data_IF_670345305611
#
_entry.id   IF_670345305611
#
_cell.length_a   1.000
_cell.length_b   1.000
_cell.length_c   1.000
_cell.angle_alpha   90.00
_cell.angle_beta   90.00
_cell.angle_gamma   90.00
#
_symmetry.space_group_name_H-M   'P 1'
#
loop_
_entity.id
_entity.type
_entity.pdbx_description
1 polymer ?
#
# COMPACT_ATOMS: atom_id res chain seq x y z
N UNK A 1 -23.71 -22.72 -12.65
CA UNK A 1 -24.24 -22.29 -10.91
C UNK A 1 -24.72 -23.35 -10.20
N UNK A 2 -24.08 -23.21 -8.74
CA UNK A 2 -24.33 -24.10 -7.90
C UNK A 2 -23.97 -25.49 -7.64
N UNK A 3 -22.70 -25.21 -7.77
CA UNK A 3 -22.24 -25.94 -7.29
C UNK A 3 -21.76 -26.16 -5.93
N UNK A 4 -22.13 -27.58 -4.93
CA UNK A 4 -22.30 -27.71 -3.70
C UNK A 4 -20.92 -26.62 -2.95
N UNK A 5 -21.27 -25.63 -2.20
CA UNK A 5 -20.00 -25.09 -1.52
C UNK A 5 -20.39 -25.41 0.23
N UNK A 6 -18.65 -25.90 0.19
CA UNK A 6 -18.70 -26.58 1.79
C UNK A 6 -18.51 -25.07 2.55
N UNK A 7 -19.73 -24.79 3.47
CA UNK A 7 -19.00 -24.15 4.62
C UNK A 7 -17.84 -24.13 5.22
N UNK A 8 -17.28 -22.57 5.15
CA UNK A 8 -15.85 -22.64 5.59
C UNK A 8 -15.68 -21.94 6.83
N UNK A 9 -15.69 -22.07 8.27
CA UNK A 9 -15.71 -21.13 9.30
C UNK A 9 -14.52 -19.85 9.07
N UNK A 10 -13.24 -20.21 8.65
CA UNK A 10 -12.25 -19.47 8.43
C UNK A 10 -13.02 -18.54 7.07
N UNK A 11 -13.57 -18.59 6.34
CA UNK A 11 -14.22 -17.55 5.10
C UNK A 11 -15.19 -16.41 6.14
N UNK A 12 -15.90 -17.67 6.72
CA UNK A 12 -16.93 -16.35 7.67
C UNK A 12 -16.34 -15.73 8.88
N UNK A 13 -15.05 -15.89 9.35
CA UNK A 13 -14.12 -15.06 9.80
C UNK A 13 -13.45 -13.55 9.60
N UNK A 14 -13.14 -14.12 7.86
CA UNK A 14 -13.16 -13.11 7.11
C UNK A 14 -14.22 -12.14 6.87
N UNK A 15 -14.87 -12.42 6.37
CA UNK A 15 -16.37 -11.52 6.26
C UNK A 15 -16.58 -10.79 7.77
N UNK A 16 -16.29 -11.82 9.36
CA UNK A 16 -16.23 -10.53 10.06
C UNK A 16 -15.15 -9.65 9.93
N UNK A 17 -14.60 -9.82 9.80
CA UNK A 17 -13.32 -8.69 9.62
C UNK A 17 -13.65 -7.66 8.45
N UNK A 18 -13.82 -7.74 7.92
CA UNK A 18 -14.35 -7.27 6.55
C UNK A 18 -15.46 -6.22 7.33
N UNK A 19 -16.48 -7.02 8.10
CA UNK A 19 -17.41 -5.88 8.54
C UNK A 19 -16.68 -4.85 10.11
N UNK A 20 -15.57 -5.16 10.62
CA UNK A 20 -15.02 -4.58 11.73
C UNK A 20 -13.97 -3.32 11.34
N UNK A 21 -13.85 -3.87 9.68
CA UNK A 21 -12.91 -2.56 9.17
C UNK A 21 -13.58 -1.72 8.35
N UNK A 22 -14.96 -1.88 8.06
CA UNK A 22 -15.86 -1.26 7.68
C UNK A 22 -16.48 0.08 9.11
N UNK A 23 -16.59 -0.15 9.73
CA UNK A 23 -17.17 0.30 11.20
C UNK A 23 -15.73 0.67 11.56
N UNK A 24 -14.39 0.50 11.76
CA UNK A 24 -13.05 1.46 11.97
C UNK A 24 -13.37 2.44 11.23
N UNK A 25 -13.06 2.05 9.60
CA UNK A 25 -12.96 3.06 8.81
C UNK A 25 -14.71 4.24 9.05
N UNK A 26 -15.53 3.51 9.16
CA UNK A 26 -16.88 4.69 9.87
C UNK A 26 -16.41 5.77 10.90
N UNK A 27 -15.22 4.53 11.55
CA UNK A 27 -15.37 5.97 13.10
C UNK A 27 -14.30 6.86 12.75
N UNK A 28 -13.14 6.49 12.15
CA UNK A 28 -12.20 7.40 11.76
C UNK A 28 -12.80 8.84 10.56
N UNK A 29 -13.88 8.32 9.93
CA UNK A 29 -14.55 9.54 9.03
C UNK A 29 -15.23 10.20 9.87
N UNK A 30 -16.31 9.70 11.00
CA UNK A 30 -16.90 10.19 11.66
C UNK A 30 -15.80 11.33 12.48
N UNK A 31 -14.78 10.80 13.69
CA UNK A 31 -14.12 11.87 13.71
C UNK A 31 -13.16 12.70 13.47
N UNK A 32 -13.42 12.95 12.22
CA UNK A 32 -12.44 13.71 10.98
C UNK A 32 -13.78 14.62 10.47
N UNK A 33 -14.88 14.28 10.36
CA UNK A 33 -15.91 15.12 9.57
C UNK A 33 -16.75 15.65 10.96
N UNK A 34 -17.49 14.59 12.06
CA UNK A 34 -18.43 15.49 13.49
C UNK A 34 -18.21 17.31 13.98
N UNK A 35 -18.67 17.60 13.61
CA UNK A 35 -18.69 19.10 14.09
C UNK A 35 -17.59 19.89 12.96
N UNK A 36 -17.46 19.18 12.06
CA UNK A 36 -16.99 20.44 10.95
C UNK A 36 -17.83 20.65 9.92
N UNK A 37 -17.16 21.64 9.12
CA UNK A 37 -17.25 21.87 8.03
C UNK A 37 -17.15 20.68 6.64
N UNK A 38 -18.18 20.23 6.24
CA UNK A 38 -17.98 18.90 4.99
C UNK A 38 -18.46 19.63 3.82
N UNK A 39 -19.25 21.11 3.57
CA UNK A 39 -19.61 21.49 2.19
C UNK A 39 -20.94 20.95 1.65
N UNK A 40 -21.87 20.44 3.17
CA UNK A 40 -23.05 19.91 2.97
C UNK A 40 -24.13 21.08 3.95
N UNK A 41 -25.08 20.72 3.20
CA UNK A 41 -26.66 21.84 3.67
C UNK A 41 -26.00 23.20 2.98
N UNK A 42 -25.86 24.07 4.81
CA UNK A 42 -25.93 25.34 4.46
C UNK A 42 -24.57 26.42 4.06
N UNK A 43 -23.10 24.72 3.76
CA UNK A 43 -22.15 25.47 3.65
C UNK A 43 -21.73 25.06 1.65
N UNK A 44 -23.00 24.30 1.43
CA UNK A 44 -22.76 23.45 0.02
C UNK A 44 -22.09 24.30 -1.39
N UNK A 45 -22.42 25.61 -1.02
CA UNK A 45 -21.80 26.41 -1.83
C UNK A 45 -21.00 27.01 -1.43
N UNK A 46 -20.11 26.82 -0.70
CA UNK A 46 -18.80 27.27 -0.05
C UNK A 46 -17.41 26.74 -1.13
N UNK A 47 -16.26 27.20 -1.21
CA UNK A 47 -15.36 26.75 -2.18
C UNK A 47 -15.21 25.49 -1.89
N UNK A 48 -14.69 24.44 -2.51
CA UNK A 48 -14.08 22.95 -2.24
C UNK A 48 -13.30 22.73 -3.64
N UNK A 49 -11.48 22.33 -3.00
CA UNK A 49 -10.85 21.92 -3.85
C UNK A 49 -10.81 20.84 -3.88
N UNK A 50 -11.34 20.01 -4.47
CA UNK A 50 -11.02 18.56 -4.70
C UNK A 50 -9.84 18.06 -5.36
N UNK A 51 -8.86 17.07 -4.56
CA UNK A 51 -7.73 17.11 -5.18
C UNK A 51 -7.85 15.65 -5.98
N UNK A 52 -6.62 15.16 -6.83
CA UNK A 52 -6.83 14.08 -7.91
C UNK A 52 -6.72 12.79 -7.09
N UNK A 53 -6.73 12.42 -5.69
CA UNK A 53 -7.43 11.57 -4.98
C UNK A 53 -8.30 11.43 -4.40
N UNK A 54 -9.11 12.57 -3.84
CA UNK A 54 -11.09 12.57 -4.18
C UNK A 54 -11.49 12.44 -5.20
N UNK A 55 -10.98 12.81 -6.37
CA UNK A 55 -11.79 12.66 -8.07
C UNK A 55 -11.43 10.90 -8.31
N UNK A 56 -10.55 10.33 -7.89
CA UNK A 56 -10.16 9.49 -7.93
C UNK A 56 -10.93 8.00 -7.09
N UNK A 57 -11.21 8.09 -6.10
CA UNK A 57 -12.09 7.14 -4.96
C UNK A 57 -13.53 7.52 -5.57
N UNK A 58 -13.99 8.53 -5.96
CA UNK A 58 -15.31 9.14 -6.65
C UNK A 58 -15.26 8.33 -7.94
N UNK A 59 -13.86 8.13 -8.24
CA UNK A 59 -14.26 7.40 -9.75
C UNK A 59 -14.26 6.06 -9.73
N UNK A 60 -13.74 5.11 -8.86
CA UNK A 60 -13.72 3.86 -8.23
C UNK A 60 -14.83 3.81 -7.89
N UNK A 61 -15.74 4.35 -6.99
CA UNK A 61 -16.86 4.18 -6.34
C UNK A 61 -18.06 4.62 -8.25
N UNK A 62 -17.92 5.06 -8.75
CA UNK A 62 -18.86 4.62 -10.08
C UNK A 62 -18.87 3.28 -10.41
N UNK A 63 -17.21 3.49 -10.80
CA UNK A 63 -17.23 1.95 -11.50
C UNK A 63 -17.82 0.48 -10.82
N UNK A 64 -17.59 1.10 -9.41
CA UNK A 64 -18.31 -0.19 -8.64
C UNK A 64 -19.51 -0.35 -8.87
N UNK A 65 -20.23 0.99 -8.90
CA UNK A 65 -21.59 0.87 -8.96
C UNK A 65 -22.32 0.02 -10.01
N UNK A 66 -21.55 0.52 -11.30
CA UNK A 66 -21.66 -0.11 -12.40
C UNK A 66 -21.83 -1.48 -12.75
N UNK A 67 -20.38 -1.86 -11.72
CA UNK A 67 -20.05 -3.76 -11.52
C UNK A 67 -21.22 -4.18 -11.32
N UNK A 68 -21.53 -3.71 -9.45
CA UNK A 68 -22.72 -4.26 -8.72
C UNK A 68 -24.16 -3.88 -9.30
N UNK A 69 -23.94 -3.08 -10.33
CA UNK A 69 -25.63 -3.01 -11.08
C UNK A 69 -25.93 -4.01 -11.89
N UNK A 70 -24.51 -4.21 -12.59
CA UNK A 70 -24.52 -5.49 -14.19
C UNK A 70 -24.43 -6.67 -13.07
N UNK A 71 -24.03 -6.63 -12.15
CA UNK A 71 -23.93 -8.25 -11.41
C UNK A 71 -25.17 -8.71 -11.39
N UNK A 72 -26.26 -7.96 -10.84
CA UNK A 72 -27.17 -7.67 -10.25
C UNK A 72 -28.34 -7.76 -11.60
N UNK A 73 -28.02 -7.43 -12.97
CA UNK A 73 -28.87 -7.50 -14.08
C UNK A 73 -28.49 -8.84 -14.25
N UNK A 74 -27.16 -9.26 -14.31
CA UNK A 74 -26.69 -10.85 -14.67
C UNK A 74 -26.81 -12.32 -13.15
N UNK A 75 -27.93 -11.88 -12.32
CA UNK A 75 -27.93 -12.87 -11.47
C UNK A 75 -26.69 -12.60 -10.67
N UNK A 76 -25.64 -12.41 -10.54
CA UNK A 76 -24.59 -12.92 -10.29
C UNK A 76 -23.97 -12.33 -9.03
N UNK A 77 -24.97 -12.63 -8.00
CA UNK A 77 -24.63 -11.96 -6.67
C UNK A 77 -23.42 -11.81 -6.11
N UNK A 78 -22.37 -13.20 -6.49
CA UNK A 78 -21.12 -13.39 -5.89
C UNK A 78 -20.12 -12.05 -6.37
N UNK A 79 -20.47 -11.78 -7.81
CA UNK A 79 -19.98 -10.88 -8.04
C UNK A 79 -20.34 -9.56 -7.38
N UNK A 80 -21.45 -9.07 -7.20
CA UNK A 80 -21.88 -7.73 -6.88
C UNK A 80 -21.23 -7.54 -5.25
N UNK A 81 -21.23 -8.57 -3.95
CA UNK A 81 -20.64 -8.68 -3.51
C UNK A 81 -19.01 -8.64 -3.15
N UNK A 82 -18.57 -9.37 -4.36
CA UNK A 82 -16.91 -9.15 -4.29
C UNK A 82 -16.46 -7.80 -4.62
N UNK A 83 -17.31 -7.49 -6.07
CA UNK A 83 -17.42 -5.90 -6.00
C UNK A 83 -17.25 -4.78 -4.82
N UNK A 84 -17.68 -4.97 -3.95
CA UNK A 84 -18.34 -4.15 -3.17
C UNK A 84 -17.48 -4.31 -1.84
N UNK A 85 -16.78 -5.80 -1.56
CA UNK A 85 -15.89 -6.18 -1.15
C UNK A 85 -14.34 -5.52 -1.45
N UNK A 86 -14.24 -6.02 -2.95
CA UNK A 86 -12.79 -4.80 -3.41
C UNK A 86 -12.76 -3.73 -3.06
N UNK A 87 -14.05 -3.00 -3.45
CA UNK A 87 -13.68 -1.54 -3.36
C UNK A 87 -13.71 -0.38 -1.63
N UNK A 88 -14.13 -1.54 -0.83
CA UNK A 88 -14.48 -0.97 0.55
C UNK A 88 -13.00 -1.32 1.22
N UNK A 89 -12.37 -3.09 1.02
CA UNK A 89 -10.84 -3.03 1.43
C UNK A 89 -9.85 -2.63 0.94
N UNK A 90 -9.94 -2.81 -0.61
CA UNK A 90 -8.54 -2.55 -1.22
C UNK A 90 -8.39 -0.74 -1.83
N UNK A 91 -9.81 -0.54 -1.72
CA UNK A 91 -9.54 1.12 -2.76
C UNK A 91 -9.85 2.23 -1.17
N UNK A 92 -10.92 1.81 -0.81
CA UNK A 92 -11.61 2.93 0.42
C UNK A 92 -10.80 3.08 1.71
N UNK A 93 -10.48 1.39 2.24
CA UNK A 93 -9.82 1.61 3.56
C UNK A 93 -8.32 1.55 3.68
N UNK A 94 -8.03 0.72 2.94
CA UNK A 94 -6.35 0.52 2.62
C UNK A 94 -5.29 1.66 1.97
N UNK A 95 -6.36 2.30 0.62
CA UNK A 95 -5.49 3.80 0.06
C UNK A 95 -6.30 4.59 0.52
N UNK A 96 -7.93 5.23 0.28
CA UNK A 96 -8.21 6.52 0.44
C UNK A 96 -8.23 6.48 1.93
N UNK A 97 -8.51 6.25 2.74
CA UNK A 97 -8.61 6.65 3.95
C UNK A 97 -7.07 6.99 4.88
N UNK A 98 -5.71 6.34 3.85
CA UNK A 98 -4.65 6.17 3.90
C UNK A 98 -4.55 8.18 3.80
N UNK A 99 -4.35 8.01 2.05
CA UNK A 99 -4.19 9.16 1.76
C UNK A 99 -5.04 10.60 1.70
N UNK A 100 -5.99 10.26 2.63
CA UNK A 100 -7.22 11.54 3.09
C UNK A 100 -6.40 12.37 4.22
N UNK A 101 -5.62 11.71 4.99
CA UNK A 101 -4.80 12.07 6.38
C UNK A 101 -3.64 12.96 5.82
N UNK A 102 -3.19 13.17 4.40
CA UNK A 102 -2.31 14.24 3.51
C UNK A 102 -3.56 15.46 3.93
N UNK A 103 -4.19 15.11 2.76
CA UNK A 103 -5.03 16.11 2.58
C UNK A 103 -5.92 16.94 3.37
N UNK A 104 -6.20 16.21 4.68
CA UNK A 104 -6.93 16.84 5.86
C UNK A 104 -5.92 17.97 6.52
N UNK A 105 -5.07 17.53 6.45
CA UNK A 105 -3.58 18.66 6.58
C UNK A 105 -3.29 20.49 5.97
N UNK A 106 -3.75 19.94 4.28
CA UNK A 106 -4.14 21.10 3.65
C UNK A 106 -4.42 22.60 3.82
N UNK A 107 -5.31 23.12 2.89
CA UNK A 107 -5.97 24.31 3.09
C UNK A 107 -7.21 23.84 3.30
N UNK A 108 -8.23 24.85 3.89
CA UNK A 108 -9.41 24.77 4.94
C UNK A 108 -10.34 24.48 3.20
N UNK A 109 -10.11 24.36 2.19
CA UNK A 109 -10.38 24.12 1.00
C UNK A 109 -10.37 22.65 0.70
N UNK A 110 -9.47 22.62 0.82
CA UNK A 110 -8.89 20.97 0.59
C UNK A 110 -9.22 19.73 1.90
N UNK A 111 -9.26 20.87 2.71
CA UNK A 111 -9.76 19.87 3.91
C UNK A 111 -11.42 19.57 3.53
N UNK A 112 -11.90 20.58 3.49
CA UNK A 112 -13.61 20.73 3.55
C UNK A 112 -13.88 19.21 2.24
N UNK A 113 -13.30 19.80 0.67
CA UNK A 113 -13.23 18.87 -0.07
C UNK A 113 -13.09 17.32 0.28
N UNK A 114 -12.01 16.91 0.95
CA UNK A 114 -11.83 15.68 1.31
C UNK A 114 -12.96 15.32 2.39
N UNK A 115 -13.53 15.96 3.81
CA UNK A 115 -14.29 15.93 4.67
C UNK A 115 -15.51 15.45 4.10
N UNK A 116 -15.97 16.11 2.53
CA UNK A 116 -17.20 16.13 1.81
C UNK A 116 -16.97 14.65 1.54
N UNK A 117 -16.31 14.43 0.60
CA UNK A 117 -15.65 12.73 -0.32
C UNK A 117 -15.58 11.96 1.10
N UNK A 118 -15.17 11.98 1.87
CA UNK A 118 -14.77 10.94 3.37
C UNK A 118 -16.36 10.40 3.54
N UNK A 119 -16.80 11.77 3.53
CA UNK A 119 -18.05 11.08 4.49
C UNK A 119 -19.43 11.26 3.22
N UNK A 120 -19.68 11.39 2.29
CA UNK A 120 -20.76 11.09 0.79
C UNK A 120 -20.22 9.31 0.29
N UNK A 121 -19.12 9.79 0.04
CA UNK A 121 -18.44 8.43 -0.73
C UNK A 121 -18.69 7.40 0.28
N UNK A 122 -18.23 7.37 1.74
CA UNK A 122 -18.87 6.36 3.06
C UNK A 122 -20.37 6.27 2.89
N UNK A 123 -20.98 7.31 3.03
CA UNK A 123 -22.51 6.91 2.88
C UNK A 123 -23.11 6.51 1.86
N UNK A 124 -22.87 6.93 0.53
CA UNK A 124 -23.07 6.07 -0.62
C UNK A 124 -22.60 4.38 -0.44
N UNK A 125 -21.43 4.03 -0.31
CA UNK A 125 -21.21 2.78 -0.14
C UNK A 125 -21.79 2.05 0.83
N UNK A 126 -22.83 2.71 1.73
CA UNK A 126 -23.56 1.66 2.79
C UNK A 126 -25.20 1.58 2.26
N UNK A 127 -25.23 2.75 1.45
CA UNK A 127 -26.54 2.21 0.51
C UNK A 127 -26.48 1.14 -0.31
N UNK A 128 -24.86 1.00 -1.04
CA UNK A 128 -24.53 0.24 -2.10
C UNK A 128 -24.54 -1.11 -1.61
N UNK A 129 -23.72 -1.46 0.03
CA UNK A 129 -23.73 -2.79 0.34
C UNK A 129 -24.74 -3.24 0.94
N UNK A 130 -26.49 -2.46 1.52
CA UNK A 130 -26.94 -2.41 2.35
C UNK A 130 -27.98 -3.92 1.78
N UNK A 131 -28.05 -4.32 0.88
CA UNK A 131 -28.77 -5.40 0.29
C UNK A 131 -28.12 -6.70 0.58
N UNK A 132 -27.13 -6.60 0.86
CA UNK A 132 -25.74 -7.67 1.28
C UNK A 132 -25.58 -7.89 2.91
N UNK A 133 -25.32 -7.09 3.67
CA UNK A 133 -25.25 -6.50 4.33
C UNK A 133 -25.93 -5.82 5.61
N UNK A 134 -26.87 -6.06 5.58
CA UNK A 134 -28.12 -4.85 5.88
C UNK A 134 -28.16 -4.53 7.72
N UNK A 135 -27.58 -5.21 8.47
CA UNK A 135 -27.96 -4.83 10.37
C UNK A 135 -26.48 -3.84 10.03
N UNK A 136 -25.49 -3.89 9.50
CA UNK A 136 -24.45 -3.58 9.99
C UNK A 136 -24.00 -1.85 9.12
N UNK A 137 -25.14 -1.73 7.85
CA UNK A 137 -25.25 -0.73 7.50
C UNK A 137 -26.22 0.34 7.88
N UNK A 138 -27.28 -0.42 7.97
CA UNK A 138 -28.11 0.37 8.82
C UNK A 138 -27.86 0.96 9.94
N UNK A 139 -26.89 0.17 10.51
CA UNK A 139 -26.68 1.14 12.38
C UNK A 139 -25.61 2.17 11.82
N UNK A 140 -24.71 1.92 11.13
CA UNK A 140 -23.79 2.87 10.89
C UNK A 140 -24.39 4.07 9.61
N UNK A 141 -25.59 3.80 8.90
CA UNK A 141 -25.71 5.32 7.98
C UNK A 141 -26.69 5.58 9.45
N UNK A 142 -27.47 5.51 10.26
CA UNK A 142 -28.05 5.94 10.93
C UNK A 142 -27.63 7.37 11.49
N UNK A 143 -25.92 7.34 11.40
CA UNK A 143 -25.36 8.16 12.26
C UNK A 143 -24.19 8.95 10.85
N UNK A 144 -23.76 8.29 10.02
CA UNK A 144 -23.18 8.99 9.27
C UNK A 144 -24.30 9.94 8.00
N UNK A 145 -25.23 9.24 8.29
CA UNK A 145 -26.26 10.37 6.85
C UNK A 145 -26.93 11.62 7.62
N UNK A 146 -26.34 11.70 8.66
CA UNK A 146 -27.02 13.38 9.47
C UNK A 146 -26.07 14.38 8.81
N UNK A 147 -24.35 13.73 9.43
CA UNK A 147 -23.20 14.21 8.76
C UNK A 147 -23.20 14.31 7.07
N UNK A 148 -23.52 13.47 6.62
CA UNK A 148 -23.38 13.34 5.00
C UNK A 148 -24.50 14.29 4.46
N UNK A 149 -25.69 15.09 5.08
CA UNK A 149 -26.73 16.26 5.05
C UNK A 149 -27.59 15.28 3.97
N UNK A 150 -27.76 13.84 4.47
CA UNK A 150 -28.97 12.54 3.85
C UNK A 150 -30.40 12.79 4.60
N UNK A 151 -30.16 13.21 5.55
CA UNK A 151 -31.36 13.37 6.54
C UNK A 151 -30.97 14.32 7.51
N UNK A 152 -32.39 14.93 8.38
CA UNK A 152 -31.90 15.97 9.54
C UNK A 152 -32.01 14.60 10.85
N UNK A 153 -31.24 15.30 11.82
CA UNK A 153 -31.13 13.80 13.08
C UNK A 153 -32.26 13.84 13.53
N UNK A 154 -33.52 14.65 13.73
CA UNK A 154 -34.71 14.19 13.73
C UNK A 154 -36.09 13.56 13.25
N UNK A 155 -35.06 13.15 11.65
CA UNK A 155 -35.89 12.92 10.98
C UNK A 155 -35.87 11.35 10.99
N UNK A 156 -37.34 10.61 11.42
CA UNK A 156 -37.41 9.05 11.42
C UNK A 156 -36.89 8.79 9.83
N UNK A 157 -35.80 7.92 9.44
CA UNK A 157 -35.81 7.12 7.97
C UNK A 157 -34.75 6.42 8.31
N UNK A 158 -35.22 5.20 7.05
CA UNK A 158 -34.11 3.97 7.10
C UNK A 158 -33.15 4.02 5.94
N UNK A 159 -32.17 3.22 6.17
CA UNK A 159 -31.34 2.99 4.70
C UNK A 159 -32.09 2.15 3.64
N UNK A 160 -33.06 0.94 3.91
CA UNK A 160 -33.81 0.45 3.05
C UNK A 160 -34.73 0.97 2.26
N UNK A 161 -35.08 2.46 2.63
CA UNK A 161 -35.67 2.93 1.97
C UNK A 161 -34.79 4.01 1.15
N UNK A 162 -33.91 4.55 1.12
CA UNK A 162 -33.34 5.28 0.21
C UNK A 162 -33.29 4.96 -0.96
N UNK A 163 -33.02 5.87 -1.65
CA UNK A 163 -32.62 6.01 -3.24
C UNK A 163 -31.22 4.99 -3.54
N UNK A 164 -31.09 3.37 -4.37
CA UNK A 164 -30.21 2.89 -4.24
C UNK A 164 -28.92 3.59 -5.79
N UNK A 165 -27.80 3.42 -5.04
CA UNK A 165 -26.68 4.33 -5.87
C UNK A 165 -26.99 3.99 -7.35
N UNK A 166 -27.02 4.67 -8.40
CA UNK A 166 -26.65 4.80 -9.85
C UNK A 166 -25.19 5.15 -10.54
N UNK A 167 -25.09 4.75 -11.62
CA UNK A 167 -23.67 5.16 -12.30
C UNK A 167 -24.11 6.44 -12.38
N UNK A 168 -23.06 7.53 -12.43
CA UNK A 168 -22.74 8.80 -13.15
C UNK A 168 -21.66 8.74 -13.71
N UNK A 169 -21.25 8.26 -15.26
CA UNK A 169 -20.16 8.51 -16.00
C UNK A 169 -19.42 10.13 -16.07
N UNK A 170 -20.23 11.03 -15.48
CA UNK A 170 -19.66 12.35 -15.43
C UNK A 170 -18.98 12.71 -14.21
N UNK A 171 -19.33 11.63 -13.61
CA UNK A 171 -18.06 11.51 -12.08
C UNK A 171 -16.84 10.86 -12.04
N UNK A 172 -16.82 10.40 -13.03
CA UNK A 172 -15.50 9.84 -13.86
C UNK A 172 -14.43 10.81 -14.58
N UNK A 173 -13.40 10.49 -13.51
CA UNK A 173 -12.06 11.51 -14.19
C UNK A 173 -10.70 10.13 -14.30
N UNK A 174 -10.88 10.29 -15.19
CA UNK A 174 -9.91 9.37 -15.88
C UNK A 174 -8.37 10.01 -15.84
N UNK A 175 -8.35 10.76 -15.43
CA UNK A 175 -6.84 11.39 -15.62
C UNK A 175 -6.40 11.34 -13.81
N UNK A 176 -7.56 11.62 -13.04
CA UNK A 176 -6.99 10.89 -11.86
C UNK A 176 -6.97 9.52 -11.82
N UNK A 177 -7.21 8.60 -11.95
CA UNK A 177 -7.53 7.35 -11.96
C UNK A 177 -6.12 7.01 -12.64
N UNK A 178 -5.61 7.37 -13.29
CA UNK A 178 -4.09 7.47 -14.45
C UNK A 178 -3.26 7.75 -13.52
N UNK A 179 -3.23 8.72 -12.60
CA UNK A 179 -2.15 9.15 -11.53
C UNK A 179 -2.35 8.35 -10.20
N UNK A 180 -3.45 8.35 -9.74
CA UNK A 180 -3.07 7.53 -8.82
C UNK A 180 -2.62 6.00 -8.89
N UNK A 181 -2.71 5.24 -10.02
CA UNK A 181 -2.46 4.18 -10.33
C UNK A 181 -1.03 4.45 -10.90
N UNK A 182 -0.09 5.32 -11.07
CA UNK A 182 1.12 5.48 -11.09
C UNK A 182 1.69 5.77 -9.46
N UNK A 183 0.93 6.85 -8.63
CA UNK A 183 1.24 6.27 -7.54
C UNK A 183 1.18 5.32 -6.79
N UNK A 184 0.40 4.36 -6.84
CA UNK A 184 -0.03 3.14 -6.18
C UNK A 184 1.41 2.47 -6.95
N UNK A 185 1.39 2.24 -7.96
CA UNK A 185 2.98 1.76 -8.02
C UNK A 185 4.32 1.92 -7.74
N UNK A 186 4.14 3.10 -7.60
CA UNK A 186 5.50 3.89 -7.02
C UNK A 186 6.03 3.37 -5.61
N UNK A 187 4.80 3.59 -4.56
CA UNK A 187 4.32 3.08 -3.20
C UNK A 187 5.13 1.91 -3.30
N UNK A 188 4.39 0.85 -3.95
CA UNK A 188 4.46 -0.68 -4.01
C UNK A 188 6.34 -1.34 -4.27
N UNK A 189 6.77 -0.41 -5.25
CA UNK A 189 8.05 -0.23 -5.70
C UNK A 189 8.75 0.10 -4.72
N UNK A 190 9.05 0.90 -4.20
CA UNK A 190 9.20 1.23 -2.79
C UNK A 190 8.97 0.24 -1.62
N UNK A 191 8.22 0.03 -1.16
CA UNK A 191 7.84 -1.10 -0.28
C UNK A 191 8.55 -2.17 -0.70
N UNK A 192 8.60 -2.37 -2.06
CA UNK A 192 9.65 -3.91 -2.44
C UNK A 192 11.53 -3.56 -2.31
N UNK A 193 11.61 -2.53 -2.48
CA UNK A 193 13.32 -1.80 -2.74
C UNK A 193 13.14 -1.89 -1.20
N UNK A 194 12.55 -1.21 0.05
CA UNK A 194 13.12 -1.35 1.55
C UNK A 194 12.86 -2.77 1.76
N UNK A 195 12.04 -4.15 1.50
CA UNK A 195 11.82 -5.57 1.60
C UNK A 195 13.17 -6.43 0.88
N UNK A 196 13.78 -5.82 -0.48
CA UNK A 196 14.90 -5.80 -0.73
C UNK A 196 16.69 -5.75 -0.04
N UNK A 197 16.59 -4.45 0.61
CA UNK A 197 17.31 -3.87 1.26
C UNK A 197 17.72 -3.97 2.89
N UNK A 198 16.40 -5.04 3.39
CA UNK A 198 15.73 -5.67 4.55
C UNK A 198 15.38 -4.58 5.22
N UNK A 199 14.95 -3.67 4.93
CA UNK A 199 14.85 -2.30 6.03
C UNK A 199 13.98 -2.43 6.71
N UNK A 200 13.89 -2.12 8.31
CA UNK A 200 12.82 -2.53 9.63
C UNK A 200 11.89 -0.94 9.14
N UNK A 201 10.55 -1.48 9.28
CA UNK A 201 9.38 -0.93 8.89
C UNK A 201 9.63 0.52 9.96
N UNK A 202 10.35 0.40 11.00
CA UNK A 202 10.05 2.08 11.49
C UNK A 202 11.00 2.63 11.03
N UNK A 203 12.40 2.25 10.42
CA UNK A 203 13.17 2.98 9.82
C UNK A 203 12.62 4.01 8.67
N UNK A 204 12.64 5.13 8.37
CA UNK A 204 12.03 6.47 7.95
C UNK A 204 13.30 6.73 6.82
N UNK A 205 13.66 6.62 5.47
CA UNK A 205 14.40 7.09 4.82
C UNK A 205 14.25 7.59 3.76
N UNK A 206 15.12 8.62 3.00
CA UNK A 206 15.17 9.93 2.39
C UNK A 206 14.87 8.90 0.89
N UNK A 207 14.26 9.33 -0.14
CA UNK A 207 14.05 9.14 -1.23
C UNK A 207 14.37 10.21 -1.86
N UNK A 208 14.88 9.93 -3.66
CA UNK A 208 15.30 10.43 -4.54
C UNK A 208 14.11 10.20 -5.57
N UNK A 209 14.10 10.98 -6.58
CA UNK A 209 12.88 10.88 -7.64
C UNK A 209 13.61 11.50 -8.61
N UNK A 210 13.38 10.89 -9.36
CA UNK A 210 13.58 11.80 -10.66
C UNK A 210 12.81 11.32 -11.95
N UNK A 211 12.04 12.66 -12.99
CA UNK A 211 10.71 12.08 -13.47
C UNK A 211 10.37 13.49 -14.10
N UNK A 212 9.47 13.59 -14.43
CA UNK A 212 8.64 14.96 -14.48
C UNK A 212 8.11 15.46 -13.10
N UNK A 213 8.71 17.17 -12.83
CA UNK A 213 8.75 17.62 -11.77
C UNK A 213 7.83 17.57 -10.88
N UNK A 214 6.62 18.11 -12.09
CA UNK A 214 5.10 19.01 -11.63
C UNK A 214 4.26 17.41 -10.74
N UNK A 215 4.79 16.46 -11.42
CA UNK A 215 4.18 15.22 -11.29
C UNK A 215 4.83 14.47 -9.85
N UNK A 216 6.19 14.49 -9.58
CA UNK A 216 7.02 14.10 -8.51
C UNK A 216 6.50 15.02 -7.27
N UNK A 217 6.29 16.11 -7.39
CA UNK A 217 6.02 17.06 -6.56
C UNK A 217 4.51 16.96 -6.05
N UNK A 218 3.74 16.88 -7.01
CA UNK A 218 1.97 16.14 -6.12
C UNK A 218 2.33 14.63 -5.94
N UNK A 219 3.07 13.86 -6.04
CA UNK A 219 2.86 12.45 -5.49
C UNK A 219 3.51 12.42 -4.38
N UNK A 220 5.00 13.58 -3.81
CA UNK A 220 5.91 13.57 -2.80
C UNK A 220 5.17 13.49 -1.61
N UNK A 221 4.23 14.36 -1.17
CA UNK A 221 3.43 14.14 0.08
C UNK A 221 3.09 12.91 0.46
N UNK A 222 2.26 12.01 -0.36
CA UNK A 222 1.67 10.71 -0.58
C UNK A 222 3.03 9.39 -0.66
N UNK A 223 3.72 9.54 -1.32
CA UNK A 223 4.68 8.53 -1.30
C UNK A 223 5.37 8.70 0.02
N UNK A 224 5.84 9.88 0.82
CA UNK A 224 6.34 10.62 1.75
C UNK A 224 5.22 9.34 3.16
N UNK A 225 4.22 9.59 3.35
CA UNK A 225 3.20 9.11 4.15
C UNK A 225 2.88 7.55 4.14
N UNK A 226 2.63 7.14 3.00
CA UNK A 226 2.56 5.52 2.83
C UNK A 226 3.92 4.87 2.40
N UNK A 227 4.69 5.28 2.10
CA UNK A 227 6.01 4.80 1.77
C UNK A 227 6.83 5.02 2.99
N UNK A 228 6.86 5.08 4.17
CA UNK A 228 7.48 5.96 5.51
C UNK A 228 8.54 6.35 4.98
N UNK A 229 8.60 7.88 3.91
CA UNK A 229 9.53 8.14 4.29
C UNK A 229 9.96 9.08 5.13
N UNK A 230 11.20 9.43 5.01
CA UNK A 230 11.80 11.04 5.81
C UNK A 230 11.73 12.33 5.09
N UNK A 231 12.24 12.12 3.77
CA UNK A 231 12.12 13.23 2.96
C UNK A 231 11.77 12.18 1.75
N UNK A 232 11.07 13.34 0.37
CA UNK A 232 11.28 12.91 -1.01
C UNK A 232 11.68 14.36 -1.65
N UNK A 233 13.18 13.44 -2.50
CA UNK A 233 13.92 14.99 -3.31
C UNK A 233 13.39 14.89 -4.60
N UNK A 234 13.14 15.75 -5.32
CA UNK A 234 13.42 15.71 -7.00
C UNK A 234 14.91 16.07 -7.17
N UNK A 235 15.13 15.20 -8.70
CA UNK A 235 16.66 15.19 -8.87
C UNK A 235 16.29 14.91 -10.48
N UNK A 236 17.27 15.84 -11.20
CA UNK A 236 17.20 15.63 -12.61
C UNK A 236 17.89 14.35 -12.69
N UNK A 237 18.98 13.69 -12.54
CA UNK A 237 20.07 12.77 -12.66
C UNK A 237 19.91 11.98 -11.17
N UNK A 238 19.60 10.73 -10.98
CA UNK A 238 19.68 9.61 -10.14
C UNK A 238 20.96 9.54 -9.97
N UNK A 239 21.54 9.52 -11.39
CA UNK A 239 23.39 8.98 -10.89
C UNK A 239 24.10 9.79 -10.61
N UNK A 240 24.15 11.00 -10.54
CA UNK A 240 24.89 12.26 -10.03
C UNK A 240 24.39 12.59 -8.84
N UNK A 241 23.06 12.42 -8.47
CA UNK A 241 22.76 12.69 -7.01
C UNK A 241 23.07 11.50 -6.06
N UNK A 242 23.19 10.10 -6.29
CA UNK A 242 23.41 9.26 -5.53
C UNK A 242 24.92 9.10 -5.32
N UNK A 243 25.62 9.99 -5.98
CA UNK A 243 26.99 10.35 -5.43
C UNK A 243 27.96 8.79 -4.69
N UNK A 244 27.94 7.46 -5.26
CA UNK A 244 28.42 6.44 -4.38
C UNK A 244 27.53 5.44 -4.29
N UNK A 245 26.28 5.55 -4.21
CA UNK A 245 25.41 5.10 -3.32
C UNK A 245 24.99 3.66 -4.14
N UNK A 246 25.18 2.78 -4.05
CA UNK A 246 24.91 1.68 -4.71
C UNK A 246 23.50 1.05 -4.44
N UNK A 247 22.94 1.80 -4.10
CA UNK A 247 20.98 1.41 -3.59
C UNK A 247 20.74 1.03 -5.01
N UNK A 248 19.46 -0.08 -5.31
CA UNK A 248 18.59 -0.38 -6.25
C UNK A 248 17.98 0.82 -6.75
N UNK A 249 17.86 0.74 -7.57
CA UNK A 249 16.71 1.77 -8.35
C UNK A 249 15.59 1.07 -8.76
N UNK A 250 14.25 1.82 -8.84
CA UNK A 250 13.28 1.34 -9.09
C UNK A 250 12.91 2.02 -10.51
N UNK A 251 11.84 1.56 -11.63
CA UNK A 251 11.49 2.26 -12.54
C UNK A 251 10.11 2.22 -12.45
N UNK A 252 9.33 2.89 -13.01
CA UNK A 252 8.08 3.01 -12.57
C UNK A 252 7.30 3.98 -13.64
N UNK A 253 6.74 3.89 -14.75
CA UNK A 253 6.28 4.86 -15.89
C UNK A 253 7.75 5.70 -16.31
N UNK A 254 8.07 6.69 -16.21
CA UNK A 254 8.97 7.83 -16.75
C UNK A 254 9.29 8.56 -15.49
N UNK A 255 9.03 7.74 -14.12
CA UNK A 255 9.78 8.12 -12.46
C UNK A 255 10.93 7.23 -12.52
N UNK A 256 11.97 7.25 -11.84
CA UNK A 256 13.17 6.51 -11.65
C UNK A 256 13.32 6.98 -9.82
N UNK A 257 13.10 6.17 -9.09
CA UNK A 257 12.99 6.01 -7.85
C UNK A 257 14.25 5.37 -6.81
N UNK A 258 14.71 6.05 -5.56
CA UNK A 258 16.40 5.58 -5.42
C UNK A 258 16.02 5.74 -3.40
N UNK A 259 15.87 4.72 -2.99
CA UNK A 259 16.50 5.02 -1.36
C UNK A 259 17.90 5.85 -1.07
N UNK A 260 17.66 6.52 -0.36
CA UNK A 260 19.09 7.09 -0.20
C UNK A 260 19.28 6.19 0.88
N UNK A 261 19.97 5.23 0.98
CA UNK A 261 21.05 4.83 2.31
C UNK A 261 22.38 5.41 2.56
N UNK A 262 22.36 6.27 3.63
CA UNK A 262 23.45 6.50 4.27
C UNK A 262 24.07 5.31 5.19
N UNK A 263 24.88 4.43 4.00
CA UNK A 263 25.85 3.42 4.89
C UNK A 263 26.60 3.99 5.22
N UNK A 264 26.76 3.77 6.79
CA UNK A 264 27.90 3.57 7.57
C UNK A 264 29.28 2.81 7.00
N UNK A 265 29.91 3.39 6.12
CA UNK A 265 30.90 2.34 5.40
C UNK A 265 31.24 1.82 6.16
N UNK A 266 32.03 2.41 7.25
CA UNK A 266 32.52 1.87 8.42
C UNK A 266 32.02 0.94 9.12
N UNK A 267 31.38 0.69 9.26
CA UNK A 267 30.06 0.28 10.41
C UNK A 267 29.89 -1.12 9.43
N UNK A 268 29.37 -0.73 7.66
CA UNK A 268 29.32 -1.81 6.95
C UNK A 268 30.68 -2.79 6.60
N UNK A 269 31.39 -1.99 6.33
CA UNK A 269 32.85 -2.90 6.00
C UNK A 269 33.56 -3.61 7.48
N UNK A 270 32.98 -3.25 8.80
CA UNK A 270 33.38 -4.72 9.40
C UNK A 270 32.26 -5.56 9.68
N UNK A 271 31.27 -5.63 9.29
CA UNK A 271 29.99 -6.08 8.86
C UNK A 271 30.80 -7.21 7.99
N UNK A 272 30.76 -6.91 6.59
CA UNK A 272 31.33 -7.88 5.81
C UNK A 272 32.61 -8.58 5.68
N UNK A 273 33.76 -7.87 6.41
CA UNK A 273 34.86 -8.22 6.95
C UNK A 273 35.13 -9.50 8.17
N UNK A 274 33.88 -9.32 9.36
CA UNK A 274 33.67 -10.18 10.26
C UNK A 274 32.82 -11.51 9.27
N UNK A 275 31.57 -10.93 8.41
CA UNK A 275 31.30 -12.14 7.77
C UNK A 275 31.90 -12.92 6.72
N UNK A 276 33.39 -12.40 5.93
CA UNK A 276 34.20 -12.48 5.38
C UNK A 276 35.37 -13.38 6.07
N UNK A 277 35.76 -13.31 7.06
CA UNK A 277 36.44 -14.11 8.17
C UNK A 277 35.94 -15.10 8.82
N UNK A 278 34.62 -15.09 9.12
CA UNK A 278 33.56 -16.42 9.09
C UNK A 278 33.36 -17.66 8.17
N UNK A 279 32.99 -17.12 6.58
CA UNK A 279 32.86 -17.74 5.68
C UNK A 279 34.64 -18.46 5.49
N UNK A 280 35.31 -17.86 5.57
CA UNK A 280 36.87 -18.03 4.92
C UNK A 280 37.38 -19.30 6.36
N UNK A 281 36.92 -19.15 7.83
CA UNK A 281 36.91 -19.97 8.59
C UNK A 281 36.25 -21.55 8.11
N UNK A 282 34.56 -21.69 7.99
CA UNK A 282 34.03 -22.94 7.58
C UNK A 282 34.84 -23.05 6.21
N UNK A 283 35.41 -21.95 4.86
CA UNK A 283 35.73 -22.92 3.50
C UNK A 283 37.40 -23.61 4.56
N UNK A 284 37.93 -23.31 5.20
CA UNK A 284 39.36 -23.49 5.91
C UNK A 284 38.85 -25.02 6.70
N UNK A 285 38.02 -25.13 7.42
CA UNK A 285 37.60 -26.43 8.66
C UNK A 285 36.64 -27.42 7.06
N UNK A 286 36.21 -27.28 6.14
CA UNK A 286 35.65 -28.24 4.72
C UNK A 286 36.98 -28.80 3.77
N UNK A 287 38.06 -27.68 3.46
CA UNK A 287 39.43 -28.05 2.79
C UNK A 287 40.05 -29.30 3.87
N UNK A 288 40.24 -28.58 4.90
CA UNK A 288 41.29 -29.72 6.10
C UNK A 288 40.74 -31.09 6.71
N UNK A 289 39.24 -31.35 6.40
CA UNK A 289 38.61 -31.86 6.53
C UNK A 289 38.46 -33.06 4.78
N UNK A 290 38.40 -32.37 4.09
CA UNK A 290 38.67 -32.96 2.52
C UNK A 290 39.96 -33.39 2.16
N UNK A 291 40.87 -32.74 3.16
CA UNK A 291 42.31 -32.72 2.59
C UNK A 291 43.10 -33.78 3.44
N UNK A 292 42.21 -34.13 4.50
CA UNK A 292 42.53 -35.58 5.11
C UNK A 292 42.44 -36.96 4.87
N UNK A 293 43.43 -37.59 4.36
CA UNK A 293 43.15 -38.85 3.39
C UNK A 293 42.52 -40.26 4.43
N UNK A 294 42.73 -40.37 5.89
CA UNK A 294 42.09 -40.82 6.50
C UNK A 294 40.55 -40.40 6.71
N UNK A 295 40.12 -39.24 6.62
CA UNK A 295 38.78 -39.54 6.71
C UNK A 295 37.86 -39.33 5.23
N UNK A 296 38.76 -39.43 4.42
CA UNK A 296 37.94 -39.39 2.76
C UNK A 296 37.85 -40.76 3.06
N UNK A 297 39.32 -41.50 2.81
CA UNK A 297 39.48 -43.34 3.37
C UNK A 297 38.13 -43.73 3.57
N UNK A 298 37.89 -43.31 5.16
CA UNK A 298 37.05 -43.93 5.96
C UNK A 298 35.48 -43.69 5.88
N UNK A 299 35.18 -42.56 5.23
CA UNK A 299 33.44 -41.99 5.94
C UNK A 299 32.75 -42.45 4.54
N UNK A 300 31.71 -42.81 4.72
CA UNK A 300 30.44 -42.82 3.43
C UNK A 300 30.78 -41.86 2.49
N UNK A 301 30.60 -42.93 1.61
CA UNK A 301 30.71 -41.49 0.52
C UNK A 301 29.82 -40.25 0.21
N UNK A 302 28.38 -40.34 1.01
CA UNK A 302 27.48 -39.04 0.87
C UNK A 302 28.01 -38.21 2.29
N UNK A 303 28.31 -38.30 2.58
CA UNK A 303 29.65 -37.44 3.85
C UNK A 303 30.46 -36.66 3.75
N UNK A 304 30.88 -37.51 2.33
CA UNK A 304 32.50 -36.41 1.27
C UNK A 304 31.70 -35.77 0.75
N UNK A 305 30.64 -36.16 -0.16
CA UNK A 305 29.60 -35.56 -1.09
C UNK A 305 29.23 -34.36 -0.10
N UNK A 306 28.22 -34.34 0.74
CA UNK A 306 28.59 -33.13 1.70
C UNK A 306 29.24 -32.08 1.68
N UNK A 307 30.06 -32.53 2.24
CA UNK A 307 31.19 -32.11 2.73
C UNK A 307 31.71 -31.05 1.49
N UNK A 308 31.75 -31.63 0.21
CA UNK A 308 32.20 -30.99 -1.12
C UNK A 308 31.67 -29.85 -1.56
N UNK A 309 29.75 -30.26 -1.03
CA UNK A 309 28.74 -29.52 -1.28
C UNK A 309 29.35 -27.95 -0.63
N UNK A 310 28.90 -28.39 0.59
CA UNK A 310 29.29 -27.25 1.64
C UNK A 310 30.63 -26.36 1.32
N UNK A 311 31.36 -27.23 1.12
CA UNK A 311 32.87 -26.34 0.50
C UNK A 311 32.48 -25.50 -0.63
N UNK A 312 31.60 -26.06 -1.72
CA UNK A 312 31.36 -25.36 -2.86
C UNK A 312 30.42 -23.82 -2.35
N UNK A 313 29.50 -24.32 -1.69
CA UNK A 313 28.53 -23.25 -0.98
C UNK A 313 28.76 -21.87 -0.50
N UNK A 314 30.48 -22.33 0.82
CA UNK A 314 30.92 -21.37 1.55
C UNK A 314 31.77 -20.39 0.50
N UNK A 315 32.55 -21.22 -0.04
CA UNK A 315 33.31 -20.90 -1.59
C UNK A 315 32.63 -19.22 -2.35
N UNK A 316 31.60 -19.75 -2.89
CA UNK A 316 30.38 -18.95 -3.63
C UNK A 316 29.86 -17.83 -2.75
N UNK A 317 29.76 -18.24 -1.56
CA UNK A 317 29.05 -17.10 -0.84
C UNK A 317 29.96 -16.07 -0.05
N UNK A 318 31.25 -16.70 0.32
CA UNK A 318 32.70 -15.88 0.42
C UNK A 318 33.46 -14.68 -0.52
N UNK A 319 32.91 -15.47 -1.96
CA UNK A 319 33.35 -14.51 -3.31
C UNK A 319 32.46 -13.29 -3.14
N UNK A 320 31.42 -13.57 -3.61
CA UNK A 320 30.01 -12.78 -2.90
C UNK A 320 30.36 -11.94 -2.21
N UNK A 321 31.09 -11.94 -0.92
CA UNK A 321 30.65 -10.75 0.17
C UNK A 321 32.36 -10.19 0.45
N UNK A 322 33.29 -10.65 -0.26
CA UNK A 322 34.39 -10.41 -0.98
C UNK A 322 34.43 -9.33 -1.87
N UNK A 323 33.43 -9.74 -3.08
CA UNK A 323 32.61 -8.67 -4.30
C UNK A 323 31.83 -7.27 -3.64
N UNK A 324 31.27 -7.45 -2.59
CA UNK A 324 30.34 -6.58 -1.90
C UNK A 324 31.50 -5.77 -0.76
N UNK A 325 32.30 -6.09 -0.38
CA UNK A 325 33.59 -5.18 0.32
C UNK A 325 34.47 -4.39 -0.91
N UNK A 326 34.70 -5.06 -1.85
CA UNK A 326 35.37 -3.79 -3.10
C UNK A 326 34.51 -3.14 -3.67
N UNK A 327 33.60 -3.54 -3.16
CA UNK A 327 32.26 -2.18 -4.12
C UNK A 327 32.22 -0.77 -3.19
N UNK A 328 32.28 -1.29 -1.84
CA UNK A 328 31.95 -0.09 -0.90
C UNK A 328 33.62 1.22 -1.26
N UNK A 329 33.41 2.45 -1.46
CA UNK A 329 33.84 3.23 -1.38
C UNK A 329 35.17 3.06 -0.01
N UNK A 330 36.38 3.36 -0.48
CA UNK A 330 37.48 3.72 -0.15
C UNK A 330 36.80 4.91 0.83
N UNK A 331 37.92 4.70 2.05
CA UNK A 331 37.63 6.28 3.45
C UNK A 331 37.73 7.12 2.75
#
# INVERSE_FOLDING_TARGET
>A
LCRNVNFDLKRAEGYRNFCTNLLIATRFVLMNVEGKDCGVGATANEPMQFSFVDKWIISEFERTVKEVTTAYEDYRLDNAANAIYSFVWNQYCDWYVELSKVQLRGSEAEQRATRHTLVTVLEAVLRLAHPIIPFITEELWQKVSVTAGVRKSDEDAFLMLQTYPTFDAMKVDADAVARMTTIQAQIDSIRNLRSEMKLPPSQKMPLLISGPEAECAAAAPYLQQLARLESVTHVEDLQQAAQGSVAPVAIVGDSKLMLKVEIDVKAERERLSKEAARLAGEVKKCQSKLGNERFVSKAPAAVVDTEKKRLAEFTALLAKVEEQLDKLPAE
#
